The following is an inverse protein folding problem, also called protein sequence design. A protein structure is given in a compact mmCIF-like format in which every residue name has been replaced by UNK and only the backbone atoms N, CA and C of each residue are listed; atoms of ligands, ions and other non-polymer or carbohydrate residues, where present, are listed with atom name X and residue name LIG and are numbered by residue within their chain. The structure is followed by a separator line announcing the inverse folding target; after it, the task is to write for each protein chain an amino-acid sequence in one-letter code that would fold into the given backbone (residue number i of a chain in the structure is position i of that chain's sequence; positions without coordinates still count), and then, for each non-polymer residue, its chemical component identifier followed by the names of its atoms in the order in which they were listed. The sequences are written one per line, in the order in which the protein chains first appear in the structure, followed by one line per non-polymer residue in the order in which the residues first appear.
data_IF_730152521887
#
_entry.id   IF_730152521887
#
_cell.length_a   1.000
_cell.length_b   1.000
_cell.length_c   1.000
_cell.angle_alpha   90.00
_cell.angle_beta   90.00
_cell.angle_gamma   90.00
#
_symmetry.space_group_name_H-M   'P 1'
#
loop_
_entity.id
_entity.type
_entity.pdbx_description
1 polymer ?
#
# COMPACT_ATOMS: atom_id res chain seq x y z
N UNK A 1 3.01 14.69 -10.82
CA UNK A 1 3.18 14.41 -9.04
C UNK A 1 2.37 13.58 -8.50
N UNK A 2 2.83 13.36 -7.03
CA UNK A 2 2.23 12.12 -6.10
C UNK A 2 1.45 13.07 -4.78
N UNK A 3 0.34 12.66 -4.57
CA UNK A 3 -0.16 13.21 -3.56
C UNK A 3 -0.60 12.01 -2.47
N UNK A 4 -0.46 12.16 -1.48
CA UNK A 4 -0.34 11.13 -0.08
C UNK A 4 -0.98 12.03 0.99
N UNK A 5 -1.64 10.56 1.37
CA UNK A 5 -2.76 10.68 2.84
C UNK A 5 -2.07 9.70 3.45
N UNK A 6 -2.14 10.37 4.97
CA UNK A 6 -1.75 8.68 5.59
C UNK A 6 -2.76 8.94 7.04
N UNK A 7 -3.50 8.25 6.90
CA UNK A 7 -4.34 7.80 8.49
C UNK A 7 -4.14 6.55 9.40
N UNK A 8 -3.93 6.56 10.31
CA UNK A 8 -3.01 5.88 11.48
C UNK A 8 -4.58 5.40 12.53
N UNK A 9 -4.59 4.41 12.52
CA UNK A 9 -5.60 3.27 13.61
C UNK A 9 -4.89 2.68 13.95
N UNK A 10 -5.10 2.45 15.48
CA UNK A 10 -4.44 1.15 16.45
C UNK A 10 -3.27 0.84 15.51
N UNK A 11 -2.88 -0.61 14.96
CA UNK A 11 -1.88 -0.85 14.43
C UNK A 11 -1.91 -1.28 12.76
N UNK A 12 -2.52 -0.13 12.54
CA UNK A 12 -2.50 -0.17 10.91
C UNK A 12 -2.64 1.37 10.76
N UNK A 13 -2.16 1.41 9.03
CA UNK A 13 -2.53 2.38 8.48
C UNK A 13 -2.79 2.26 7.24
N UNK A 14 -3.58 3.52 6.56
CA UNK A 14 -3.86 3.70 5.42
C UNK A 14 -3.13 5.04 4.65
N UNK A 15 -2.79 4.44 3.40
CA UNK A 15 -1.72 4.95 3.06
C UNK A 15 -2.57 4.94 0.99
N UNK A 16 -2.85 6.54 1.39
CA UNK A 16 -3.82 7.26 -0.17
C UNK A 16 -2.85 7.35 -1.21
N UNK A 17 -2.93 7.16 -2.06
CA UNK A 17 -1.89 7.72 -3.17
C UNK A 17 -2.90 8.41 -4.24
N UNK A 18 -2.56 9.55 -4.70
CA UNK A 18 -3.10 10.21 -5.94
C UNK A 18 -2.22 11.24 -6.89
N UNK A 19 -2.26 10.53 -8.04
CA UNK A 19 -1.04 10.96 -9.05
C UNK A 19 -0.44 9.71 -9.93
N UNK A 20 0.96 9.69 -9.94
CA UNK A 20 1.48 9.07 -10.23
C UNK A 20 2.89 8.26 -9.21
N UNK A 21 3.00 7.11 -9.13
CA UNK A 21 3.54 6.57 -8.73
C UNK A 21 4.63 5.84 -9.39
N UNK A 22 6.18 6.38 -9.27
CA UNK A 22 6.90 6.44 -10.15
C UNK A 22 8.49 6.47 -9.57
N UNK A 23 9.79 6.50 -10.54
CA UNK A 23 10.95 6.09 -9.97
C UNK A 23 11.11 7.40 -9.57
N UNK A 24 10.42 8.87 -9.71
CA UNK A 24 10.53 10.46 -9.02
C UNK A 24 10.15 9.90 -7.66
N UNK A 25 8.88 9.80 -7.92
CA UNK A 25 8.02 10.21 -6.55
C UNK A 25 8.34 8.95 -5.27
N UNK A 26 8.85 7.80 -5.31
CA UNK A 26 8.58 7.04 -4.67
C UNK A 26 9.62 6.77 -3.57
N UNK A 27 11.02 7.71 -3.62
CA UNK A 27 12.29 8.02 -2.83
C UNK A 27 11.48 8.58 -1.77
N UNK A 28 10.89 9.39 -1.77
CA UNK A 28 10.05 10.45 -0.23
C UNK A 28 9.40 9.67 0.23
N UNK A 29 8.25 9.17 -0.76
CA UNK A 29 7.54 7.92 -0.16
C UNK A 29 7.78 6.87 0.95
N UNK A 30 8.96 6.16 0.59
CA UNK A 30 9.86 4.87 0.81
C UNK A 30 10.06 5.31 2.69
N UNK A 31 11.05 6.41 2.28
CA UNK A 31 11.40 6.96 3.55
C UNK A 31 10.43 7.41 4.17
N UNK A 32 9.17 7.94 4.06
CA UNK A 32 8.18 8.85 4.99
C UNK A 32 7.39 7.35 5.64
N UNK A 33 6.66 6.50 4.74
CA UNK A 33 6.17 5.24 4.96
C UNK A 33 6.70 4.23 6.13
N UNK A 34 8.50 4.34 5.37
CA UNK A 34 9.12 3.18 6.53
C UNK A 34 9.48 3.49 7.93
N UNK A 35 9.55 4.69 8.14
CA UNK A 35 9.85 5.31 9.56
C UNK A 35 8.13 5.45 9.96
N UNK A 36 6.90 5.54 9.47
CA UNK A 36 6.25 5.70 10.21
C UNK A 36 5.36 4.04 10.43
N UNK A 37 5.74 2.80 9.57
CA UNK A 37 5.23 1.75 9.78
C UNK A 37 6.35 1.32 11.24
N UNK A 38 7.57 1.29 11.41
CA UNK A 38 8.44 1.59 12.50
C UNK A 38 7.96 2.21 13.85
N UNK A 39 7.85 3.48 13.54
CA UNK A 39 7.02 4.65 14.53
C UNK A 39 6.16 3.75 15.10
N UNK A 40 5.11 3.57 14.72
CA UNK A 40 4.07 3.27 15.24
C UNK A 40 3.83 1.79 15.49
N UNK A 41 4.51 1.05 15.16
CA UNK A 41 4.10 -0.52 15.00
C UNK A 41 3.26 -1.16 14.92
N UNK A 42 3.17 -0.71 12.98
CA UNK A 42 2.06 -1.14 12.28
C UNK A 42 2.08 -2.38 11.51
N UNK A 43 1.71 -3.25 11.60
CA UNK A 43 1.11 -4.20 11.39
C UNK A 43 0.24 -4.89 10.41
N UNK A 44 -0.52 -3.42 9.99
CA UNK A 44 -1.60 -3.72 8.46
C UNK A 44 -1.48 -2.59 7.63
N UNK A 45 -0.61 -2.57 6.84
CA UNK A 45 -0.59 -1.70 5.65
C UNK A 45 -1.43 -1.83 4.72
N UNK A 46 -2.69 -0.65 4.30
CA UNK A 46 -4.14 -1.07 3.43
C UNK A 46 -3.39 0.80 2.78
N UNK A 47 -2.86 0.10 1.42
CA UNK A 47 -2.70 1.00 0.66
C UNK A 47 -4.12 0.95 -0.71
N UNK A 48 -4.50 2.23 -0.86
CA UNK A 48 -5.51 2.68 -1.78
C UNK A 48 -4.83 3.25 -3.18
N UNK A 49 -4.59 2.89 -3.82
CA UNK A 49 -4.35 3.41 -5.15
C UNK A 49 -5.52 3.49 -6.29
N UNK A 50 -6.69 3.79 -6.10
CA UNK A 50 -8.54 4.11 -6.44
C UNK A 50 -7.98 5.70 -7.48
N UNK A 51 -7.06 6.32 -6.88
CA UNK A 51 -6.98 7.78 -7.80
C UNK A 51 -5.63 7.57 -8.42
N UNK A 52 -4.64 6.43 -8.61
CA UNK A 52 -3.25 6.56 -9.07
C UNK A 52 -3.90 6.43 -10.59
N UNK A 53 -3.39 7.21 -11.18
CA UNK A 53 -3.00 7.30 -13.27
C UNK A 53 -2.16 6.90 -13.49
N UNK A 54 -0.80 6.31 -12.97
CA UNK A 54 0.38 5.79 -13.32
C UNK A 54 1.29 4.37 -12.19
N UNK A 55 1.50 3.47 -12.38
CA UNK A 55 2.35 2.72 -11.65
C UNK A 55 3.26 1.61 -12.39
N UNK A 56 4.44 1.93 -11.74
CA UNK A 56 5.76 1.02 -12.88
C UNK A 56 6.53 0.35 -11.89
N UNK A 57 7.29 -0.03 -12.30
CA UNK A 57 8.45 -1.27 -11.26
C UNK A 57 9.08 -0.88 -9.91
N UNK A 58 9.35 0.83 -10.01
CA UNK A 58 9.48 1.36 -9.03
C UNK A 58 8.21 1.29 -7.58
N UNK A 59 6.94 2.02 -8.06
CA UNK A 59 6.14 1.47 -7.27
C UNK A 59 5.54 -0.09 -7.01
N UNK A 60 5.48 -0.71 -7.87
CA UNK A 60 5.80 -2.12 -7.74
C UNK A 60 6.92 -2.65 -6.17
N UNK A 61 8.16 -2.24 -6.51
CA UNK A 61 9.32 -2.21 -5.39
C UNK A 61 9.07 -1.40 -4.81
N UNK A 62 8.52 -0.69 -4.22
CA UNK A 62 7.88 -0.13 -3.18
C UNK A 62 6.97 -0.92 -2.11
N UNK A 63 5.92 -1.31 -3.06
CA UNK A 63 4.75 -2.13 -2.24
C UNK A 63 5.73 -3.50 -1.66
N UNK A 64 6.60 -4.54 -3.06
CA UNK A 64 7.17 -5.48 -2.39
C UNK A 64 7.96 -5.49 -1.09
N UNK A 65 8.88 -3.77 -0.57
CA UNK A 65 9.48 -3.57 0.26
C UNK A 65 9.05 -3.42 1.67
N UNK A 66 7.90 -3.00 1.63
CA UNK A 66 6.92 -2.73 2.64
C UNK A 66 6.40 -4.00 3.01
N UNK A 67 6.22 -5.17 2.33
CA UNK A 67 6.01 -6.28 2.42
C UNK A 67 6.61 -6.85 3.33
N UNK A 68 8.17 -7.05 2.90
CA UNK A 68 8.59 -7.91 3.44
C UNK A 68 9.59 -7.09 5.10
N UNK A 69 9.30 -5.60 5.21
CA UNK A 69 9.31 -4.59 6.49
C UNK A 69 8.12 -5.23 7.61
N UNK A 70 7.13 -4.92 6.72
CA UNK A 70 5.82 -5.97 7.71
C UNK A 70 6.27 -7.08 8.00
N UNK A 71 6.49 -7.81 7.05
CA UNK A 71 6.97 -9.53 7.69
C UNK A 71 7.62 -9.88 8.96
N UNK A 72 8.28 -8.94 9.12
CA UNK A 72 9.08 -9.19 10.49
C UNK A 72 8.73 -9.07 11.52
N UNK A 73 7.33 -8.41 11.29
CA UNK A 73 6.99 -8.52 12.73
C UNK A 73 5.09 -9.17 12.65
N UNK A 74 5.45 -9.96 11.58
CA UNK A 74 4.29 -10.67 11.19
C UNK A 74 2.67 -10.08 10.61
N UNK A 75 2.82 -9.18 10.12
CA UNK A 75 2.15 -8.08 9.24
C UNK A 75 1.81 -8.06 7.81
N UNK A 76 0.86 -7.68 7.49
CA UNK A 76 0.33 -7.85 6.19
C UNK A 76 0.23 -6.32 5.21
N UNK A 77 -0.14 -6.77 3.97
CA UNK A 77 -0.46 -5.36 2.95
C UNK A 77 -1.57 -6.13 2.33
N UNK A 78 -2.96 -5.19 2.08
CA UNK A 78 -3.84 -4.88 1.69
C UNK A 78 -3.88 -3.70 0.75
N UNK A 79 -4.71 -4.01 -0.96
CA UNK A 79 -4.31 -3.38 -1.56
C UNK A 79 -5.86 -2.74 -2.09
N UNK A 80 -6.03 -1.61 -2.21
CA UNK A 80 -7.40 -0.62 -2.52
C UNK A 80 -7.20 -0.50 -3.61
N UNK A 81 -7.84 -1.44 -4.95
CA UNK A 81 -7.71 -0.67 -6.40
C UNK A 81 -9.43 -0.88 -7.04
N UNK A 82 -9.63 0.05 -7.58
CA UNK A 82 -10.88 -0.16 -8.66
C UNK A 82 -10.35 0.29 -9.93
N UNK A 83 -9.10 0.93 -10.37
CA UNK A 83 -8.38 1.36 -11.61
C UNK A 83 -8.38 -0.21 -12.38
N UNK A 84 -8.86 -0.60 -13.48
CA UNK A 84 -8.73 -2.13 -14.27
C UNK A 84 -7.19 -1.81 -14.83
N UNK A 85 -6.79 -0.36 -14.98
CA UNK A 85 -5.52 -0.16 -15.34
C UNK A 85 -4.05 -0.55 -14.68
N UNK A 86 -4.25 0.15 -13.50
CA UNK A 86 -3.77 0.02 -12.28
C UNK A 86 -3.70 -1.52 -11.91
N UNK A 87 -4.63 -1.77 -11.84
CA UNK A 87 -4.85 -3.48 -11.74
C UNK A 87 -4.34 -5.06 -12.17
N UNK A 88 -4.31 -4.41 -13.55
CA UNK A 88 -3.73 -5.38 -14.24
C UNK A 88 -1.79 -5.65 -13.97
N UNK A 89 -1.75 -4.27 -13.89
CA UNK A 89 -0.31 -3.88 -13.71
C UNK A 89 0.13 -4.60 -12.21
N UNK A 90 -0.79 -4.76 -10.99
CA UNK A 90 -0.52 -5.69 -10.08
C UNK A 90 -0.81 -6.51 -10.51
N UNK A 91 -1.64 -7.30 -11.17
CA UNK A 91 -2.12 -8.92 -11.20
C UNK A 91 -0.70 -9.32 -12.15
N UNK A 92 -0.30 -8.43 -13.06
CA UNK A 92 1.05 -8.71 -13.55
C UNK A 92 2.39 -9.06 -12.94
N UNK A 93 2.78 -8.13 -12.39
CA UNK A 93 3.55 -8.22 -10.95
C UNK A 93 4.07 -9.57 -10.38
N UNK A 94 2.72 -10.11 -10.02
CA UNK A 94 2.47 -11.52 -8.88
C UNK A 94 2.24 -10.82 -7.72
N UNK A 95 1.94 -9.67 -7.11
CA UNK A 95 1.85 -9.10 -6.19
C UNK A 95 1.04 -9.52 -5.63
N UNK A 96 -0.40 -10.40 -6.01
CA UNK A 96 -1.33 -11.21 -5.82
C UNK A 96 -0.82 -12.20 -4.46
N UNK A 97 0.81 -12.51 -5.01
CA UNK A 97 0.50 -13.48 -4.25
C UNK A 97 1.00 -13.27 -2.91
N UNK A 98 0.97 -12.05 -2.81
CA UNK A 98 1.53 -11.98 -1.34
C UNK A 98 0.82 -10.61 -0.68
N UNK A 99 -0.05 -10.23 -1.37
CA UNK A 99 -0.97 -9.24 -0.89
C UNK A 99 -2.49 -9.25 -1.58
N UNK A 100 -3.58 -8.65 -0.67
CA UNK A 100 -4.55 -8.88 -0.81
C UNK A 100 -5.15 -8.09 -1.91
N UNK A 101 -6.06 -7.81 -2.87
CA UNK A 101 -6.72 -6.79 -3.75
C UNK A 101 -7.96 -6.81 -3.27
N UNK A 102 -8.42 -5.50 -2.53
CA UNK A 102 -9.86 -5.36 -1.87
C UNK A 102 -10.64 -3.83 -2.90
N UNK A 103 -11.85 -4.02 -2.69
CA UNK A 103 -12.39 -3.08 -3.34
C UNK A 103 -12.75 -1.60 -2.89
N UNK A 104 -12.54 -1.56 -1.49
CA UNK A 104 -12.23 -0.43 -0.68
C UNK A 104 -11.66 -0.51 0.30
N UNK A 105 -11.77 0.68 1.56
CA UNK A 105 -10.81 0.61 2.65
C UNK A 105 -11.68 -0.47 3.72
N UNK A 106 -13.12 -0.39 3.76
CA UNK A 106 -14.10 -0.56 5.00
C UNK A 106 -13.84 -2.09 4.78
N UNK A 107 -14.13 -2.51 3.62
CA UNK A 107 -13.27 -4.27 3.20
C UNK A 107 -12.26 -4.90 3.86
N UNK A 108 -11.40 -4.32 4.04
CA UNK A 108 -9.66 -4.43 4.62
C UNK A 108 -9.83 -4.19 5.83
N UNK A 109 -10.52 -2.90 6.36
CA UNK A 109 -10.51 -2.66 7.85
C UNK A 109 -11.36 -4.00 8.69
N UNK A 110 -12.51 -4.00 7.89
CA UNK A 110 -13.61 -5.41 8.67
C UNK A 110 -12.60 -6.69 8.39
N UNK A 111 -11.72 -6.82 7.10
CA UNK A 111 -11.16 -8.48 7.22
C UNK A 111 -9.68 -8.54 8.44
N UNK A 112 -9.30 -7.12 8.81
CA UNK A 112 -8.96 -7.19 10.30
C UNK A 112 -9.34 -7.73 11.82
N UNK A 113 -10.62 -8.13 11.55
CA UNK A 113 -11.42 -8.34 12.35
C UNK A 113 -11.29 -7.45 14.02
N UNK A 114 -13.02 -6.79 14.30
CA UNK A 114 -12.30 -6.44 15.87
C UNK A 114 -11.89 -4.57 15.74
N UNK A 115 -11.05 -4.82 14.50
CA UNK A 115 -10.54 -3.03 14.72
C UNK A 115 -11.67 -2.25 14.11
#
# INVERSE_FOLDING_TARGET
GLTVGVYIKKNYLILRLKGELDDVTVSDLRMKISKYLDEYNIKHLIINVKELSFLDSSGIGFIIGRYHQLRRNAGDISIVCMNPKVERIILLSGLTKICMIRENEDVCINALGGY
#
